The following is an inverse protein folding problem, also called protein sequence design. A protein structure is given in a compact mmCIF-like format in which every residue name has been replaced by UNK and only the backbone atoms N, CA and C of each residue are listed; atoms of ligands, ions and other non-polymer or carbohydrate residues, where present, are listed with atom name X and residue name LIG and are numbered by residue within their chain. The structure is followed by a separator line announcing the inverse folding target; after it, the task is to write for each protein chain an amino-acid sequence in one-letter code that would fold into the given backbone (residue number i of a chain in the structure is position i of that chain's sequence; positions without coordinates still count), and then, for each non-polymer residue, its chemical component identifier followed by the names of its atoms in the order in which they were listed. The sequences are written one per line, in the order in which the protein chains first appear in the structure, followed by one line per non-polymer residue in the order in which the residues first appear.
data_IF_682648921489
#
_entry.id   IF_682648921489
#
_cell.length_a   1.000
_cell.length_b   1.000
_cell.length_c   1.000
_cell.angle_alpha   90.00
_cell.angle_beta   90.00
_cell.angle_gamma   90.00
#
_symmetry.space_group_name_H-M   'P 1'
#
loop_
_entity.id
_entity.type
_entity.pdbx_description
1 polymer ?
#
# COMPACT_ATOMS: atom_id res chain seq x y z
N UNK A 1 -9.29 -31.59 -79.96
CA UNK A 1 -10.31 -31.29 -78.87
C UNK A 1 -9.09 -30.90 -77.69
N UNK A 2 -8.65 -30.16 -77.67
CA UNK A 2 -7.70 -30.17 -76.56
C UNK A 2 -8.52 -29.17 -74.79
N UNK A 3 -8.23 -30.06 -73.68
CA UNK A 3 -8.44 -29.81 -72.54
C UNK A 3 -7.74 -29.18 -72.35
N UNK A 4 -7.76 -28.01 -72.11
CA UNK A 4 -7.03 -26.86 -70.81
C UNK A 4 -7.49 -27.36 -69.63
N UNK A 5 -6.55 -27.35 -68.29
CA UNK A 5 -6.93 -27.98 -66.89
C UNK A 5 -6.32 -26.48 -66.39
N UNK A 6 -6.87 -25.67 -65.59
CA UNK A 6 -7.27 -24.64 -64.84
C UNK A 6 -6.57 -25.59 -63.38
N UNK A 7 -5.35 -24.99 -63.14
CA UNK A 7 -4.96 -24.71 -61.63
C UNK A 7 -5.38 -23.53 -61.52
N UNK A 8 -6.18 -23.99 -60.30
CA UNK A 8 -6.64 -22.50 -59.10
C UNK A 8 -5.56 -22.92 -57.79
N UNK A 9 -5.13 -21.50 -57.89
CA UNK A 9 -4.35 -21.66 -56.81
C UNK A 9 -4.63 -21.14 -55.04
N UNK A 10 -5.33 -21.92 -54.66
CA UNK A 10 -6.00 -21.08 -53.46
C UNK A 10 -4.99 -20.27 -52.11
N UNK A 11 -4.87 -19.10 -52.24
CA UNK A 11 -3.38 -18.61 -51.43
C UNK A 11 -4.22 -18.58 -49.95
N UNK A 12 -3.30 -19.31 -48.76
CA UNK A 12 -3.95 -19.11 -47.53
C UNK A 12 -3.41 -17.64 -47.14
N UNK A 13 -4.52 -16.86 -46.92
CA UNK A 13 -3.67 -15.54 -46.21
C UNK A 13 -3.89 -15.89 -44.40
N UNK A 14 -2.28 -15.98 -43.99
CA UNK A 14 -1.82 -16.29 -42.92
C UNK A 14 -2.53 -14.50 -42.28
N UNK A 15 -3.96 -14.72 -41.52
CA UNK A 15 -3.43 -13.59 -40.15
C UNK A 15 -3.07 -13.69 -39.25
N UNK A 16 -2.02 -12.60 -39.19
CA UNK A 16 -1.37 -12.71 -37.63
C UNK A 16 -2.37 -11.98 -36.78
N UNK A 17 -2.44 -12.93 -35.83
CA UNK A 17 -3.23 -12.30 -34.71
C UNK A 17 -1.79 -11.72 -33.68
N UNK A 18 -1.85 -10.18 -34.27
CA UNK A 18 -0.97 -9.53 -33.17
C UNK A 18 -1.86 -9.22 -31.73
N UNK A 19 -1.59 -10.30 -31.14
CA UNK A 19 -1.74 -9.98 -29.62
C UNK A 19 -1.02 -8.47 -29.06
N UNK A 20 -2.00 -7.94 -27.80
CA UNK A 20 -1.18 -6.59 -27.57
C UNK A 20 0.51 -7.00 -27.65
N UNK A 21 0.88 -5.99 -27.73
CA UNK A 21 2.66 -5.82 -27.75
C UNK A 21 3.10 -6.06 -26.13
N UNK A 22 3.36 -7.18 -25.64
CA UNK A 22 4.03 -7.07 -24.57
C UNK A 22 5.04 -5.98 -24.17
N UNK A 23 5.27 -5.39 -23.33
CA UNK A 23 5.96 -3.89 -23.32
C UNK A 23 7.49 -4.85 -23.42
N UNK A 24 8.33 -4.19 -23.68
CA UNK A 24 9.74 -4.22 -23.92
C UNK A 24 10.37 -4.54 -22.37
N UNK A 25 11.04 -5.95 -21.93
CA UNK A 25 11.57 -5.71 -20.73
C UNK A 25 12.78 -5.05 -20.54
N UNK A 26 13.24 -4.53 -22.00
CA UNK A 26 14.54 -3.87 -21.93
C UNK A 26 14.61 -2.46 -21.51
N UNK A 27 13.25 -1.74 -21.46
CA UNK A 27 12.96 -0.60 -21.26
C UNK A 27 12.34 0.08 -20.15
N UNK A 28 12.68 -1.21 -19.02
CA UNK A 28 12.58 -0.90 -17.39
C UNK A 28 13.95 -1.67 -17.10
N UNK A 29 14.45 -0.74 -16.07
CA UNK A 29 15.47 -0.72 -15.49
C UNK A 29 15.16 -1.42 -13.63
N UNK A 30 13.82 -1.54 -13.96
CA UNK A 30 13.64 -2.32 -12.68
C UNK A 30 13.41 -3.86 -12.75
N UNK A 31 12.78 -4.03 -14.03
CA UNK A 31 12.32 -5.74 -14.51
C UNK A 31 14.01 -6.15 -15.30
N UNK A 32 14.65 -5.32 -15.49
CA UNK A 32 16.17 -5.89 -16.03
C UNK A 32 17.16 -6.33 -14.66
N UNK A 33 16.63 -5.19 -13.85
CA UNK A 33 17.54 -5.80 -12.22
C UNK A 33 16.65 -7.09 -11.65
N UNK A 34 15.38 -6.95 -11.73
CA UNK A 34 14.71 -8.84 -11.13
C UNK A 34 15.84 -9.47 -12.13
N UNK A 35 15.26 -9.90 -13.03
CA UNK A 35 15.57 -10.46 -14.52
C UNK A 35 17.45 -11.12 -14.05
N UNK A 36 17.90 -10.18 -13.66
CA UNK A 36 19.73 -10.60 -13.73
C UNK A 36 19.30 -11.26 -12.08
N UNK A 37 19.08 -10.57 -11.21
CA UNK A 37 19.03 -11.24 -10.09
C UNK A 37 18.01 -12.61 -9.56
N UNK A 38 17.06 -12.42 -10.76
CA UNK A 38 15.91 -13.59 -10.05
C UNK A 38 15.15 -13.56 -8.91
N UNK A 39 15.12 -12.29 -8.95
CA UNK A 39 14.58 -11.64 -7.14
C UNK A 39 13.76 -10.66 -7.44
N UNK A 40 12.55 -10.85 -6.76
CA UNK A 40 11.77 -8.95 -6.36
C UNK A 40 11.81 -9.02 -4.68
N UNK A 41 12.50 -7.76 -4.88
CA UNK A 41 12.68 -7.22 -3.05
C UNK A 41 11.45 -6.17 -3.66
N UNK A 42 10.75 -7.00 -2.17
CA UNK A 42 9.21 -6.06 -1.73
C UNK A 42 9.60 -5.13 -0.44
N UNK A 43 9.57 -4.24 -0.01
CA UNK A 43 9.62 -3.25 0.85
C UNK A 43 8.43 -3.57 1.64
N UNK A 44 8.74 -3.91 3.09
CA UNK A 44 7.59 -4.16 3.85
C UNK A 44 7.49 -3.72 5.10
N UNK A 45 6.29 -3.18 5.94
CA UNK A 45 6.07 -2.95 7.18
C UNK A 45 5.66 -4.23 8.18
N UNK A 46 6.56 -3.89 9.48
CA UNK A 46 6.48 -5.06 10.40
C UNK A 46 5.21 -4.88 11.63
N UNK A 47 4.60 -3.73 11.15
CA UNK A 47 3.59 -3.13 12.25
C UNK A 47 2.47 -2.42 11.81
N UNK A 48 2.24 -2.27 10.25
CA UNK A 48 1.19 -1.31 9.82
C UNK A 48 -0.21 -2.87 9.48
N UNK A 49 -0.85 -3.00 10.14
CA UNK A 49 -2.26 -3.77 10.42
C UNK A 49 -3.51 -2.84 9.36
N UNK A 50 -4.28 -3.79 8.77
CA UNK A 50 -4.01 -5.29 8.52
C UNK A 50 -3.25 -5.15 7.00
N UNK A 51 -2.17 -3.72 6.47
CA UNK A 51 -1.83 -3.55 4.84
C UNK A 51 -0.26 -4.64 4.85
N UNK A 52 0.18 -4.46 5.49
CA UNK A 52 1.71 -4.99 6.01
C UNK A 52 2.55 -5.14 6.96
N UNK A 53 2.22 -6.47 7.60
CA UNK A 53 2.65 -6.99 9.06
C UNK A 53 3.36 -7.79 9.37
N UNK A 54 4.03 -8.33 10.31
CA UNK A 54 4.36 -9.65 10.73
C UNK A 54 3.56 -10.77 11.16
N UNK A 55 3.23 -11.87 10.39
CA UNK A 55 1.81 -12.96 10.56
C UNK A 55 2.70 -13.87 11.64
N UNK A 56 1.72 -14.87 11.87
CA UNK A 56 1.96 -15.98 12.84
C UNK A 56 3.44 -16.75 12.62
N UNK A 57 3.45 -16.74 11.04
CA UNK A 57 4.47 -18.05 10.62
C UNK A 57 5.98 -17.33 10.67
N UNK A 58 5.68 -15.81 10.91
CA UNK A 58 7.07 -14.75 11.06
C UNK A 58 7.42 -14.39 9.34
N UNK A 59 6.77 -14.39 8.77
CA UNK A 59 6.40 -14.10 7.43
C UNK A 59 5.15 -12.64 7.34
N UNK A 60 5.97 -12.10 6.23
CA UNK A 60 5.02 -10.57 5.96
C UNK A 60 3.59 -10.92 5.59
N UNK A 61 3.09 -10.53 5.91
CA UNK A 61 1.33 -10.75 5.49
C UNK A 61 0.48 -9.00 5.13
N UNK A 62 0.12 -9.37 4.77
CA UNK A 62 -1.50 -8.12 4.72
C UNK A 62 -1.97 -7.78 3.22
N UNK A 63 -3.21 -7.22 3.36
CA UNK A 63 -3.98 -6.10 1.98
C UNK A 63 -2.52 -6.07 0.93
N UNK A 64 -1.98 -5.30 1.44
CA UNK A 64 -0.93 -4.56 0.50
C UNK A 64 0.22 -5.46 -0.15
N UNK A 65 0.17 -6.36 0.63
CA UNK A 65 1.71 -7.77 0.65
C UNK A 65 0.55 -8.64 -0.34
N UNK A 66 -1.00 -8.85 -0.63
CA UNK A 66 -1.35 -9.94 -1.49
C UNK A 66 -1.73 -9.17 -3.17
N UNK A 67 -1.73 -7.81 -2.45
CA UNK A 67 -1.69 -6.91 -4.17
C UNK A 67 -0.46 -7.04 -4.77
N UNK A 68 0.77 -6.59 -3.92
CA UNK A 68 2.09 -6.84 -4.30
C UNK A 68 2.18 -8.37 -5.15
N UNK A 69 2.13 -9.43 -4.56
CA UNK A 69 2.54 -10.83 -5.23
C UNK A 69 1.43 -11.00 -6.53
N UNK A 70 -0.01 -10.16 -6.50
CA UNK A 70 -0.45 -10.25 -7.73
C UNK A 70 0.26 -9.92 -8.77
N UNK A 71 1.38 -8.87 -8.55
CA UNK A 71 2.23 -7.86 -9.40
C UNK A 71 3.38 -8.78 -9.57
N UNK A 72 3.97 -9.26 -8.59
CA UNK A 72 4.81 -10.42 -8.72
C UNK A 72 4.31 -11.38 -9.92
N UNK A 73 3.06 -12.15 -9.45
CA UNK A 73 2.86 -13.05 -10.50
C UNK A 73 3.11 -12.41 -12.42
N UNK A 74 2.56 -11.31 -12.71
CA UNK A 74 2.62 -10.69 -13.80
C UNK A 74 3.95 -10.35 -13.92
N UNK A 75 5.07 -9.79 -13.44
CA UNK A 75 6.44 -9.79 -13.73
C UNK A 75 6.94 -11.17 -14.19
N UNK A 76 6.49 -12.50 -13.20
CA UNK A 76 7.05 -13.35 -13.94
C UNK A 76 6.84 -13.90 -15.35
N UNK A 77 5.48 -13.75 -15.55
CA UNK A 77 4.85 -13.84 -16.87
C UNK A 77 5.60 -13.51 -18.17
N UNK A 78 5.42 -11.72 -17.25
CA UNK A 78 6.32 -10.48 -18.28
C UNK A 78 7.84 -11.10 -18.73
N UNK A 79 8.33 -11.76 -17.68
CA UNK A 79 9.81 -12.13 -18.15
C UNK A 79 9.81 -13.24 -18.15
N UNK A 80 8.85 -14.41 -18.07
CA UNK A 80 8.98 -15.46 -18.59
C UNK A 80 10.11 -16.74 -17.78
N UNK A 81 10.08 -16.11 -16.69
CA UNK A 81 10.92 -16.67 -15.89
C UNK A 81 9.78 -17.17 -14.10
N UNK A 82 9.28 -18.06 -13.95
CA UNK A 82 8.38 -19.15 -13.05
C UNK A 82 9.37 -19.10 -11.54
N UNK A 83 10.69 -19.11 -11.57
CA UNK A 83 11.47 -19.16 -10.52
C UNK A 83 12.16 -17.80 -9.78
N UNK A 84 11.40 -16.94 -10.29
CA UNK A 84 11.70 -15.34 -9.75
C UNK A 84 11.23 -15.84 -8.27
N UNK A 85 12.05 -15.52 -7.41
CA UNK A 85 12.12 -15.24 -5.80
C UNK A 85 11.70 -14.20 -5.16
N UNK A 86 10.98 -14.21 -4.15
CA UNK A 86 10.58 -12.74 -3.44
C UNK A 86 11.17 -13.06 -2.35
N UNK A 87 11.91 -11.75 -2.13
CA UNK A 87 12.80 -10.75 -0.74
C UNK A 87 12.74 -9.89 -0.51
N UNK A 88 12.03 -10.30 1.25
CA UNK A 88 11.20 -9.08 1.60
C UNK A 88 12.15 -8.83 2.64
N UNK A 89 12.23 -6.94 2.35
CA UNK A 89 12.79 -6.14 2.97
C UNK A 89 12.34 -4.89 4.30
N UNK A 90 12.44 -5.24 5.31
CA UNK A 90 11.50 -4.57 5.83
C UNK A 90 11.88 -2.89 5.84
N UNK A 91 11.28 -2.50 6.40
CA UNK A 91 11.10 -0.65 5.68
C UNK A 91 9.96 0.07 7.13
N UNK A 92 10.38 1.75 7.35
CA UNK A 92 9.91 2.28 7.88
C UNK A 92 9.30 3.71 7.06
N UNK A 93 8.83 4.15 7.91
CA UNK A 93 8.21 5.67 7.47
C UNK A 93 9.29 6.59 6.75
N UNK A 94 10.89 6.55 7.19
CA UNK A 94 12.10 7.43 6.95
C UNK A 94 12.38 6.11 6.11
N UNK A 95 12.54 4.88 6.00
CA UNK A 95 13.51 4.63 5.37
C UNK A 95 12.97 4.10 3.66
N UNK A 96 11.71 3.72 3.31
CA UNK A 96 10.81 3.24 2.13
C UNK A 96 11.23 4.14 1.04
N UNK A 97 10.73 5.80 1.45
CA UNK A 97 11.32 6.55 -0.26
C UNK A 97 12.32 6.30 -0.41
N UNK A 98 13.80 6.73 0.11
CA UNK A 98 14.71 6.11 -0.09
C UNK A 98 15.51 4.51 -0.67
N UNK A 99 14.91 3.72 -0.05
CA UNK A 99 15.33 2.00 -0.29
C UNK A 99 14.21 1.95 -2.24
N UNK A 100 13.35 2.68 -2.29
CA UNK A 100 12.45 2.73 -3.49
C UNK A 100 13.53 3.46 -4.44
N UNK A 101 13.84 5.17 -4.21
CA UNK A 101 14.00 5.78 -4.94
C UNK A 101 16.00 5.31 -5.48
N UNK A 102 16.90 4.58 -4.64
CA UNK A 102 17.48 3.96 -5.13
C UNK A 102 17.95 2.53 -5.53
N UNK A 103 17.02 1.51 -5.62
CA UNK A 103 16.59 0.69 -6.17
C UNK A 103 16.94 -0.42 -5.52
N UNK A 104 16.85 -0.54 -4.26
CA UNK A 104 17.42 -1.47 -3.21
C UNK A 104 16.33 -2.45 -3.14
N UNK A 105 14.50 -1.29 -3.11
CA UNK A 105 13.67 -2.58 -3.33
C UNK A 105 12.64 -2.15 -4.66
N UNK A 106 12.17 -2.90 -5.07
CA UNK A 106 11.36 -2.76 -6.40
C UNK A 106 10.27 -2.49 -6.33
N UNK A 107 9.60 -2.94 -5.70
CA UNK A 107 8.36 -2.01 -4.70
C UNK A 107 7.83 -2.16 -3.34
N UNK A 108 7.16 -1.18 -2.76
CA UNK A 108 6.92 -1.02 -1.30
C UNK A 108 5.29 -1.37 -0.66
N UNK A 109 5.26 -2.31 -0.57
CA UNK A 109 3.70 -3.16 0.01
C UNK A 109 3.09 -2.92 1.29
N UNK A 110 3.09 -1.13 1.94
CA UNK A 110 3.09 -0.80 3.14
C UNK A 110 1.51 0.07 3.15
N UNK A 111 1.65 1.07 4.04
CA UNK A 111 0.64 1.77 4.58
C UNK A 111 0.97 3.11 3.72
N UNK A 112 1.17 3.48 2.31
CA UNK A 112 1.73 4.48 2.12
C UNK A 112 1.01 5.42 1.57
N UNK A 113 0.56 6.44 2.55
CA UNK A 113 -0.19 7.60 1.70
C UNK A 113 0.81 8.59 -0.06
N UNK A 114 -0.21 8.52 -1.13
CA UNK A 114 0.24 9.17 -1.85
C UNK A 114 0.26 10.77 -2.17
N UNK A 115 0.92 11.50 -2.37
CA UNK A 115 1.25 12.72 -1.97
C UNK A 115 2.22 13.37 -3.07
N UNK A 116 2.04 14.94 -3.63
CA UNK A 116 2.57 15.31 -4.51
C UNK A 116 4.25 15.72 -3.96
N UNK A 117 4.48 15.50 -2.95
CA UNK A 117 5.78 16.19 -2.27
C UNK A 117 6.72 14.37 -2.19
N UNK A 118 5.93 13.77 -1.81
CA UNK A 118 6.53 12.27 -2.20
C UNK A 118 6.77 11.74 -3.59
N UNK A 119 6.02 12.35 -4.49
CA UNK A 119 6.04 11.80 -6.15
C UNK A 119 7.13 12.92 -6.90
N UNK A 120 7.66 13.57 -5.96
CA UNK A 120 9.42 14.17 -6.50
C UNK A 120 10.25 13.24 -6.29
N UNK A 121 10.22 11.99 -5.25
CA UNK A 121 10.92 11.00 -5.72
C UNK A 121 10.40 9.93 -5.81
N UNK A 122 9.60 9.84 -6.14
CA UNK A 122 9.10 8.14 -6.42
C UNK A 122 7.89 8.00 -6.97
N UNK A 123 7.56 7.10 -7.76
CA UNK A 123 6.06 6.82 -8.80
C UNK A 123 5.14 5.77 -7.84
N UNK A 124 3.72 6.10 -7.69
CA UNK A 124 2.55 5.51 -7.63
C UNK A 124 1.95 4.71 -8.23
N UNK A 125 1.40 3.52 -7.72
CA UNK A 125 0.06 2.95 -8.42
C UNK A 125 -1.11 3.38 -8.38
N UNK A 126 -2.44 2.91 -8.98
CA UNK A 126 -3.19 2.90 -8.52
C UNK A 126 -3.58 2.98 -6.70
N UNK A 127 -4.45 4.00 -6.44
CA UNK A 127 -5.10 4.10 -5.10
C UNK A 127 -5.75 2.35 -4.89
N UNK A 128 -5.42 2.33 -4.02
CA UNK A 128 -5.70 0.54 -3.24
C UNK A 128 -6.05 1.09 -2.07
N UNK A 129 -6.30 2.48 -1.30
CA UNK A 129 -7.36 2.64 0.08
C UNK A 129 -7.30 4.32 0.55
N UNK A 130 -8.33 4.44 1.58
CA UNK A 130 -8.71 5.80 1.45
C UNK A 130 -8.53 5.97 2.71
N UNK A 131 -8.07 6.84 3.86
CA UNK A 131 -8.33 7.04 4.90
C UNK A 131 -7.33 8.35 5.31
N UNK A 132 -7.64 8.58 7.00
CA UNK A 132 -6.88 10.27 7.19
C UNK A 132 -6.63 10.15 9.02
N UNK A 133 -5.40 10.40 9.00
CA UNK A 133 -5.49 11.13 10.72
C UNK A 133 -6.47 11.19 11.94
N UNK A 134 -6.39 10.13 12.62
CA UNK A 134 -6.99 10.23 13.54
C UNK A 134 -5.70 10.01 14.99
N UNK A 135 -6.55 10.19 16.12
CA UNK A 135 -5.75 9.96 17.48
C UNK A 135 -6.17 8.91 18.35
N UNK A 136 -5.46 7.82 18.72
CA UNK A 136 -5.66 6.76 19.71
C UNK A 136 -5.59 7.54 21.23
N UNK A 137 -6.69 7.13 22.44
CA UNK A 137 -6.09 7.31 23.83
C UNK A 137 -6.63 6.03 24.05
N UNK A 138 -6.24 5.90 25.47
CA UNK A 138 -6.53 4.98 26.66
C UNK A 138 -8.26 5.32 26.57
N UNK A 139 -9.30 4.56 26.66
CA UNK A 139 -10.87 4.81 27.11
C UNK A 139 -10.60 5.39 28.45
N UNK A 140 -11.96 6.81 28.23
CA UNK A 140 -12.20 7.54 29.49
C UNK A 140 -10.86 8.66 29.58
N UNK A 141 -9.68 8.65 28.80
CA UNK A 141 -8.64 9.75 29.18
C UNK A 141 -9.21 11.10 29.16
N UNK A 142 -10.34 11.17 28.65
CA UNK A 142 -10.91 12.62 28.40
C UNK A 142 -10.38 13.59 26.78
N UNK A 143 -9.81 11.92 26.35
CA UNK A 143 -9.25 12.95 24.88
C UNK A 143 -10.13 12.70 23.63
N UNK A 144 -11.15 13.69 23.06
CA UNK A 144 -12.21 13.73 22.05
C UNK A 144 -11.66 14.21 21.30
N UNK A 145 -10.56 15.21 20.79
CA UNK A 145 -10.18 16.37 19.60
C UNK A 145 -8.60 16.55 20.29
N UNK A 146 -7.65 16.90 18.84
CA UNK A 146 -6.79 17.06 18.91
C UNK A 146 -6.55 18.21 20.27
N UNK A 147 -7.47 19.37 20.45
CA UNK A 147 -7.81 20.14 21.08
C UNK A 147 -7.15 19.94 22.80
N UNK A 148 -7.53 18.41 23.00
CA UNK A 148 -7.67 18.02 24.25
C UNK A 148 -6.71 17.34 24.93
N UNK A 149 -5.60 17.42 23.53
CA UNK A 149 -3.78 17.36 24.24
C UNK A 149 -3.38 18.57 24.47
N UNK A 150 -3.57 19.72 24.77
CA UNK A 150 -3.15 20.64 25.88
C UNK A 150 -2.28 20.05 27.06
N UNK A 151 -1.17 20.51 27.09
CA UNK A 151 -0.53 20.22 28.18
C UNK A 151 -0.41 18.61 28.45
N UNK A 152 -0.11 17.62 26.90
CA UNK A 152 -0.13 15.94 27.18
C UNK A 152 0.71 15.45 26.39
N UNK A 153 1.20 14.47 26.30
CA UNK A 153 2.16 13.76 25.36
C UNK A 153 1.56 12.82 23.88
N UNK A 154 2.23 13.06 23.03
CA UNK A 154 1.61 12.42 21.78
C UNK A 154 2.78 11.77 21.05
N UNK A 155 2.39 10.34 20.82
CA UNK A 155 3.62 9.72 20.16
C UNK A 155 3.08 9.66 18.31
N UNK A 156 4.21 9.70 17.98
CA UNK A 156 4.24 10.03 16.47
C UNK A 156 5.18 9.20 15.78
N UNK A 157 4.74 8.58 14.68
CA UNK A 157 5.94 7.68 13.91
C UNK A 157 6.85 8.49 12.74
N UNK A 158 7.94 8.55 12.78
CA UNK A 158 8.54 9.67 12.08
C UNK A 158 8.42 9.47 10.54
N UNK A 159 8.45 10.06 9.97
CA UNK A 159 8.80 10.63 8.17
C UNK A 159 7.10 10.19 7.90
N UNK A 160 6.46 10.12 8.79
CA UNK A 160 4.51 9.85 8.24
C UNK A 160 3.97 11.17 7.74
N UNK A 161 2.86 11.07 7.16
CA UNK A 161 2.11 12.00 6.88
C UNK A 161 1.31 12.39 8.17
N UNK A 162 1.08 11.41 9.39
CA UNK A 162 0.21 11.54 10.22
C UNK A 162 1.25 12.77 11.29
N UNK A 163 2.62 12.86 11.11
CA UNK A 163 3.24 12.90 11.93
C UNK A 163 3.26 14.84 11.63
N UNK A 164 3.19 14.84 10.27
CA UNK A 164 3.04 16.24 9.42
C UNK A 164 1.94 16.66 9.86
N UNK A 165 1.10 16.38 9.69
CA UNK A 165 -0.72 16.62 9.98
C UNK A 165 -0.62 17.15 11.37
N UNK A 166 -0.46 16.29 12.44
CA UNK A 166 -0.68 16.80 13.49
C UNK A 166 0.09 17.56 13.91
N UNK A 167 1.48 17.62 13.80
CA UNK A 167 2.67 19.02 14.46
C UNK A 167 1.31 20.23 13.55
N UNK A 168 1.26 20.57 12.10
CA UNK A 168 0.77 21.65 11.45
C UNK A 168 -0.57 21.84 12.33
N UNK A 169 -1.54 20.75 12.97
CA UNK A 169 -2.63 21.37 13.63
C UNK A 169 -2.38 22.43 15.17
N UNK A 170 -1.05 21.14 16.01
CA UNK A 170 -0.65 21.68 17.01
C UNK A 170 -0.29 23.36 16.84
N UNK A 171 0.65 22.99 15.72
CA UNK A 171 1.58 24.60 15.47
C UNK A 171 0.22 25.41 15.37
N UNK A 172 -0.80 25.20 14.27
CA UNK A 172 -1.79 26.35 13.94
C UNK A 172 -3.02 26.47 14.87
N UNK A 173 -2.71 26.03 15.94
CA UNK A 173 -3.68 25.71 17.46
C UNK A 173 -3.16 26.40 18.77
N UNK A 174 -2.17 26.65 18.44
CA UNK A 174 -0.97 27.37 19.47
C UNK A 174 -1.09 26.46 20.87
N UNK A 175 -1.16 24.80 20.77
CA UNK A 175 -1.34 24.09 21.56
C UNK A 175 -0.09 23.36 22.42
N UNK A 176 0.41 23.31 23.50
CA UNK A 176 1.16 23.30 24.36
C UNK A 176 1.12 21.58 24.36
N UNK A 177 1.75 21.02 23.72
CA UNK A 177 1.94 19.18 23.19
C UNK A 177 3.90 18.69 23.32
N UNK A 178 3.69 17.90 23.82
CA UNK A 178 4.95 16.75 24.20
C UNK A 178 5.14 15.71 22.87
N UNK A 179 6.00 15.98 21.88
CA UNK A 179 5.73 15.20 21.00
C UNK A 179 7.13 13.85 21.00
N UNK A 180 6.75 12.96 20.98
CA UNK A 180 7.17 11.58 21.42
C UNK A 180 7.96 10.80 20.23
N UNK A 181 9.16 11.40 19.08
CA UNK A 181 9.06 10.53 18.02
C UNK A 181 9.10 9.03 18.05
N UNK A 182 8.23 8.13 17.39
CA UNK A 182 8.56 6.53 17.37
C UNK A 182 9.23 6.03 16.22
N UNK A 183 9.93 5.11 16.34
CA UNK A 183 10.56 4.41 14.81
C UNK A 183 9.12 3.91 14.14
N UNK A 184 8.21 3.38 14.41
CA UNK A 184 7.68 2.66 14.22
C UNK A 184 6.09 2.52 14.93
N UNK A 185 4.74 1.79 14.05
CA UNK A 185 3.22 1.29 15.29
C UNK A 185 3.52 0.51 16.42
N UNK A 186 4.07 -0.13 16.13
CA UNK A 186 4.33 -1.38 18.06
C UNK A 186 4.92 -0.01 18.87
N UNK A 187 6.42 0.15 18.55
CA UNK A 187 6.61 1.43 19.49
C UNK A 187 6.14 2.19 20.16
N UNK A 188 5.13 2.77 19.16
CA UNK A 188 3.84 4.24 19.63
C UNK A 188 2.84 3.58 20.18
N UNK A 189 2.36 2.49 20.13
CA UNK A 189 1.69 2.17 21.16
C UNK A 189 1.68 1.22 21.87
N UNK A 190 3.05 0.57 21.61
CA UNK A 190 3.70 0.00 23.11
C UNK A 190 3.85 1.06 23.98
N UNK A 191 4.23 2.63 23.88
CA UNK A 191 4.51 3.62 24.37
C UNK A 191 2.88 4.16 25.33
N UNK A 192 1.91 4.22 24.50
CA UNK A 192 0.80 4.20 24.70
C UNK A 192 0.01 2.95 26.30
N UNK A 193 0.35 1.88 25.71
CA UNK A 193 -0.30 1.08 26.49
C UNK A 193 0.76 0.53 27.99
N UNK A 194 1.82 1.45 27.98
CA UNK A 194 2.46 1.43 29.07
C UNK A 194 2.91 3.11 29.42
N UNK A 195 1.35 4.05 29.24
CA UNK A 195 1.48 5.36 29.38
C UNK A 195 2.80 6.51 29.51
N UNK A 196 3.83 6.01 28.79
CA UNK A 196 4.51 6.99 28.33
C UNK A 196 4.48 7.89 27.62
N UNK A 197 2.97 7.85 26.83
CA UNK A 197 1.97 8.47 26.12
C UNK A 197 0.95 8.89 26.11
N UNK A 198 0.16 9.95 26.20
CA UNK A 198 -1.28 9.94 26.64
C UNK A 198 -2.12 9.99 25.39
N UNK A 199 -1.83 9.57 23.88
CA UNK A 199 -2.31 9.61 22.87
C UNK A 199 -1.64 9.13 21.49
N UNK A 200 -1.69 8.23 20.68
CA UNK A 200 -1.09 8.03 19.27
C UNK A 200 -1.82 8.50 18.04
N UNK A 201 -1.03 9.29 17.21
CA UNK A 201 -1.20 9.91 16.66
C UNK A 201 -0.98 8.72 15.17
N UNK A 202 -2.05 8.42 14.52
CA UNK A 202 -1.46 7.56 13.10
C UNK A 202 -2.92 7.87 12.32
N UNK A 203 -2.66 6.88 10.93
CA UNK A 203 -4.28 6.83 10.26
C UNK A 203 -5.26 5.87 11.21
N UNK A 204 -6.32 6.30 10.99
CA UNK A 204 -7.68 5.59 11.85
C UNK A 204 -7.90 3.97 11.57
N UNK A 205 -7.57 3.45 10.47
CA UNK A 205 -7.39 1.83 10.42
C UNK A 205 -6.07 1.34 10.57
N UNK A 206 -4.92 1.82 10.41
CA UNK A 206 -4.22 1.47 11.69
C UNK A 206 -4.42 1.43 13.21
N UNK A 207 -4.63 2.72 13.33
CA UNK A 207 -5.44 2.61 15.04
C UNK A 207 -6.05 1.85 14.90
N UNK A 208 -6.86 1.07 14.52
CA UNK A 208 -8.11 0.02 15.11
C UNK A 208 -7.01 -1.44 14.46
N UNK A 209 -6.45 -1.22 13.96
CA UNK A 209 -5.64 -2.41 13.33
C UNK A 209 -5.09 -2.59 14.58
N UNK A 210 -3.87 -1.95 15.61
CA UNK A 210 -3.25 -1.83 16.85
C UNK A 210 -4.38 -2.04 17.91
N UNK A 211 -5.38 -1.49 17.66
CA UNK A 211 -6.65 -1.78 19.06
C UNK A 211 -7.16 -3.26 18.50
N UNK A 212 -7.19 -3.41 17.42
CA UNK A 212 -7.50 -5.34 17.74
C UNK A 212 -6.15 -6.43 17.80
N UNK A 213 -5.43 -6.12 17.95
CA UNK A 213 -4.46 -6.96 18.60
C UNK A 213 -3.97 -7.17 20.22
N UNK A 214 -4.47 -5.64 20.67
CA UNK A 214 -4.16 -5.15 21.81
C UNK A 214 -4.83 -6.17 23.14
N UNK A 215 -4.21 -6.48 24.10
CA UNK A 215 -4.71 -7.51 25.33
C UNK A 215 -6.17 -7.14 25.44
N UNK A 216 -6.56 -5.80 25.51
CA UNK A 216 -7.26 -4.85 25.99
C UNK A 216 -8.20 -4.23 25.25
N UNK A 217 -8.78 -4.75 23.65
CA UNK A 217 -9.13 -3.87 22.89
C UNK A 217 -10.40 -2.78 23.31
N UNK A 218 -11.23 -2.78 24.29
CA UNK A 218 -12.21 -1.67 24.67
C UNK A 218 -11.66 -0.89 25.68
N UNK A 219 -10.71 -1.44 25.94
CA UNK A 219 -9.36 0.12 27.09
C UNK A 219 -8.83 0.90 25.92
N UNK A 220 -9.57 1.11 24.84
CA UNK A 220 -9.04 2.28 23.93
C UNK A 220 -9.84 2.62 22.73
N UNK A 221 -9.38 3.92 22.59
CA UNK A 221 -10.82 4.96 21.94
C UNK A 221 -9.93 5.26 20.63
N UNK A 222 -10.12 5.20 19.31
CA UNK A 222 -10.12 6.40 18.58
C UNK A 222 -10.63 7.21 18.36
N UNK A 223 -10.50 8.48 18.28
CA UNK A 223 -11.38 9.66 18.15
C UNK A 223 -10.97 11.20 17.60
N UNK A 224 -11.72 12.29 17.56
CA UNK A 224 -11.53 13.48 17.51
C UNK A 224 -11.89 13.55 15.36
N UNK A 225 -12.04 14.30 14.79
CA UNK A 225 -12.55 14.80 13.18
C UNK A 225 -10.96 13.82 12.50
N UNK A 226 -10.48 13.97 11.06
CA UNK A 226 -9.98 13.42 10.70
C UNK A 226 -8.85 14.66 10.52
N UNK A 227 -7.71 14.27 10.95
CA UNK A 227 -7.09 15.82 10.48
C UNK A 227 -6.12 15.65 9.08
N UNK A 228 -6.37 14.79 8.39
CA UNK A 228 -5.68 14.79 6.71
C UNK A 228 -6.34 14.06 6.25
N UNK A 229 -6.21 13.65 4.62
CA UNK A 229 -7.39 12.94 3.56
C UNK A 229 -5.32 12.10 3.28
N UNK A 230 -5.43 10.70 3.40
CA UNK A 230 -4.53 10.02 2.84
C UNK A 230 -4.81 8.96 2.14
N UNK A 231 -5.05 9.27 0.65
CA UNK A 231 -4.97 7.69 -0.68
C UNK A 231 -3.41 7.21 0.13
N UNK A 232 -3.64 5.72 -0.10
CA UNK A 232 -2.85 4.91 0.14
C UNK A 232 -2.69 4.28 -1.55
N UNK A 233 -1.23 4.08 -1.84
CA UNK A 233 -1.06 3.47 -2.90
C UNK A 233 0.28 2.40 -2.48
N UNK A 234 0.57 1.67 -3.82
CA UNK A 234 1.85 0.77 -3.34
C UNK A 234 2.96 1.70 -4.25
N UNK A 235 4.17 1.90 -3.89
CA UNK A 235 5.01 2.74 -4.84
C UNK A 235 6.11 1.98 -5.09
N UNK A 236 6.53 2.28 -6.49
CA UNK A 236 7.57 2.15 -6.96
C UNK A 236 8.65 3.03 -7.55
N UNK A 237 9.79 2.70 -8.47
CA UNK A 237 10.80 3.72 -8.81
C UNK A 237 10.19 4.48 -10.18
N UNK A 238 10.30 5.67 -9.52
CA UNK A 238 10.39 6.90 -10.40
C UNK A 238 11.20 6.99 -12.11
N UNK A 239 10.46 7.43 -12.98
CA UNK A 239 10.52 7.24 -14.18
C UNK A 239 11.08 5.87 -14.62
N UNK A 240 10.44 4.95 -14.18
CA UNK A 240 10.22 3.42 -14.61
C UNK A 240 8.53 3.38 -15.50
N UNK A 241 8.13 4.06 -16.56
CA UNK A 241 6.85 4.05 -16.63
C UNK A 241 6.62 2.36 -17.17
N UNK A 242 7.24 1.66 -17.66
CA UNK A 242 7.23 0.23 -17.94
C UNK A 242 6.43 -0.37 -16.88
N UNK A 243 7.54 -0.28 -15.69
CA UNK A 243 7.10 -0.92 -14.95
C UNK A 243 6.12 -0.52 -13.69
N UNK A 244 5.63 1.03 -13.84
CA UNK A 244 4.75 1.46 -13.25
C UNK A 244 3.45 0.55 -14.04
N UNK A 245 3.36 0.95 -15.56
CA UNK A 245 2.49 0.34 -16.29
C UNK A 245 1.84 -0.78 -15.83
N UNK A 246 3.00 -1.73 -15.80
CA UNK A 246 2.85 -3.47 -15.23
C UNK A 246 1.97 -3.41 -14.42
N UNK A 247 2.48 -2.28 -13.46
CA UNK A 247 1.69 -2.75 -11.62
C UNK A 247 0.14 -2.11 -12.08
N UNK A 248 0.05 -0.72 -12.47
CA UNK A 248 -1.22 -0.36 -13.10
C UNK A 248 -2.23 -1.38 -13.96
N UNK A 249 -1.67 -1.53 -14.81
CA UNK A 249 -2.54 -3.14 -15.51
C UNK A 249 -3.34 -3.93 -14.59
N UNK A 250 -2.37 -4.61 -13.44
CA UNK A 250 -2.43 -5.82 -13.00
C UNK A 250 -3.57 -5.06 -11.51
N UNK A 251 -3.90 -3.81 -10.99
CA UNK A 251 -4.51 -3.45 -10.28
C UNK A 251 -5.97 -2.89 -11.06
N UNK A 252 -5.74 -2.25 -11.85
CA UNK A 252 -6.66 -2.05 -12.97
C UNK A 252 -7.53 -3.35 -13.34
N UNK A 253 -7.13 -4.44 -13.45
CA UNK A 253 -7.81 -5.97 -13.55
C UNK A 253 -8.22 -6.51 -12.46
N UNK A 254 -7.58 -6.35 -11.55
CA UNK A 254 -8.25 -6.90 -10.17
C UNK A 254 -9.10 -5.99 -9.77
N UNK A 255 -9.21 -4.88 -9.94
CA UNK A 255 -10.52 -3.60 -9.71
C UNK A 255 -11.52 -4.09 -10.55
N UNK A 256 -11.40 -3.99 -11.89
CA UNK A 256 -12.53 -4.39 -12.96
C UNK A 256 -13.27 -5.85 -12.85
N UNK A 257 -12.37 -6.96 -12.51
CA UNK A 257 -12.79 -8.29 -12.16
C UNK A 257 -13.34 -8.51 -10.76
N UNK A 258 -13.22 -7.93 -10.13
CA UNK A 258 -13.72 -7.79 -8.69
C UNK A 258 -12.97 -8.16 -7.28
N UNK A 259 -11.83 -9.08 -8.17
CA UNK A 259 -11.11 -9.49 -7.21
C UNK A 259 -10.38 -8.54 -6.13
N UNK A 260 -10.12 -7.75 -6.69
CA UNK A 260 -9.45 -6.43 -5.39
C UNK A 260 -10.53 -6.00 -4.18
N UNK A 261 -12.09 -6.43 -4.67
CA UNK A 261 -12.65 -6.39 -3.49
C UNK A 261 -12.94 -7.77 -2.47
N UNK A 262 -12.86 -9.08 -3.08
CA UNK A 262 -12.60 -10.09 -2.71
C UNK A 262 -11.13 -9.60 -1.48
N UNK A 263 -10.50 -9.27 -2.51
CA UNK A 263 -8.90 -9.07 -0.93
C UNK A 263 -8.99 -8.09 -0.48
N UNK A 264 -9.88 -6.91 -0.70
CA UNK A 264 -10.68 -6.54 0.23
C UNK A 264 -11.70 -6.70 2.06
N UNK A 265 -12.39 -7.30 1.30
CA UNK A 265 -12.94 -7.85 2.39
C UNK A 265 -12.04 -9.52 2.84
N UNK A 266 -11.41 -9.99 2.68
CA UNK A 266 -10.71 -10.92 3.64
C UNK A 266 -9.83 -10.54 4.61
N UNK A 267 -9.37 -8.96 4.52
CA UNK A 267 -8.78 -8.09 5.20
C UNK A 267 -9.30 -7.10 6.34
N UNK A 268 -10.50 -6.99 5.84
CA UNK A 268 -11.29 -5.46 6.59
C UNK A 268 -12.58 -5.88 6.90
N UNK A 269 -13.08 -7.05 6.42
CA UNK A 269 -14.32 -7.64 7.25
C UNK A 269 -13.86 -8.79 7.85
N UNK A 270 -14.70 -8.99 9.12
CA UNK A 270 -14.29 -9.91 9.94
C UNK A 270 -13.25 -10.96 9.85
N UNK A 271 -12.23 -11.57 9.36
CA UNK A 271 -11.40 -12.07 9.15
C UNK A 271 -10.16 -12.06 10.06
N UNK A 272 -9.13 -12.15 9.91
CA UNK A 272 -7.75 -12.64 10.11
C UNK A 272 -7.67 -11.66 11.34
N UNK A 273 -8.00 -9.98 11.18
CA UNK A 273 -7.16 -9.08 11.55
C UNK A 273 -8.60 -8.41 12.91
N UNK A 274 -9.94 -9.16 12.80
CA UNK A 274 -10.76 -9.08 13.39
C UNK A 274 -11.16 -7.52 13.51
N UNK A 275 -11.19 -6.61 12.10
CA UNK A 275 -11.30 -5.29 11.95
C UNK A 275 -12.59 -5.58 11.59
N UNK A 276 -13.62 -4.52 11.94
CA UNK A 276 -14.70 -4.67 10.67
C UNK A 276 -14.93 -3.24 10.11
N UNK A 277 -14.48 -3.09 9.27
CA UNK A 277 -14.33 -1.76 8.33
C UNK A 277 -14.84 -2.19 6.46
N UNK A 278 -16.27 -2.43 6.60
CA UNK A 278 -16.46 -2.52 5.14
C UNK A 278 -15.98 -1.61 4.02
N UNK A 279 -15.64 -1.60 2.85
CA UNK A 279 -15.26 -0.44 1.97
C UNK A 279 -16.23 0.64 1.44
N UNK A 280 -15.65 1.84 2.02
CA UNK A 280 -16.39 2.83 1.78
C UNK A 280 -17.14 3.18 0.79
N UNK A 281 -17.95 3.94 0.22
CA UNK A 281 -18.41 4.03 -1.23
C UNK A 281 -17.57 5.16 -1.97
N UNK A 282 -16.58 6.13 -1.45
CA UNK A 282 -15.33 6.69 -2.08
C UNK A 282 -14.70 5.68 -2.55
N UNK A 283 -13.82 4.83 -1.88
CA UNK A 283 -12.93 3.70 -2.03
C UNK A 283 -13.67 2.86 -2.89
N UNK A 284 -15.02 2.69 -3.29
CA UNK A 284 -15.61 1.83 -3.97
C UNK A 284 -15.50 2.65 -5.32
N UNK A 285 -16.06 3.96 -5.36
CA UNK A 285 -15.66 4.51 -6.52
C UNK A 285 -14.74 4.76 -7.36
N UNK A 286 -13.68 4.56 -6.46
CA UNK A 286 -12.38 5.21 -6.66
C UNK A 286 -11.79 3.68 -7.50
N UNK A 287 -12.44 2.90 -7.36
CA UNK A 287 -11.99 1.30 -8.04
C UNK A 287 -12.62 1.58 -9.42
N UNK A 288 -13.66 1.27 -9.34
CA UNK A 288 -14.36 1.68 -10.37
C UNK A 288 -14.04 2.56 -11.16
N UNK A 289 -13.54 4.06 -11.10
CA UNK A 289 -12.65 5.41 -12.06
C UNK A 289 -11.27 4.34 -12.38
N UNK A 290 -10.49 3.66 -11.35
CA UNK A 290 -9.52 3.39 -11.66
C UNK A 290 -9.17 2.18 -12.56
N UNK A 291 -10.76 1.18 -12.83
CA UNK A 291 -10.71 -0.32 -13.40
C UNK A 291 -10.21 -0.24 -14.81
N UNK A 292 -10.22 1.11 -15.59
CA UNK A 292 -9.78 1.37 -16.60
C UNK A 292 -10.40 0.34 -17.99
N UNK A 293 -11.25 0.52 -18.54
CA UNK A 293 -11.48 -0.23 -19.79
C UNK A 293 -10.03 -1.21 -20.91
N UNK A 294 -10.49 -1.91 -21.12
CA UNK A 294 -9.32 -2.61 -21.92
C UNK A 294 -9.72 -2.01 -24.14
#
# INVERSE_FOLDING_TARGET
MKFMLANAAAAITLLAITGPALADAGDSPTLQRIQERGVVNIGHRETSIPFSYIGPDNEPIGYSIDLCLKIVDAIKAELGMDDIEVHYVPVTGQTRIPLIANGTIDMECGSTTNNLTRQQQVEYLPTTFITGTKIASKAGSGITEIEDMEGKVIGLAAGTTNEKAIKAVIEEKGLDVDIVPVKDHSQGWLALETDRIDAYGSDDVLLYGLISKSSDPAGYQVTGRFLSFDPYALMVQRNDSTFERLGRVVLAGLMRSGEAKEIYAKWFEPGPTNINMPMSDTLSTAFEIQALPE
#
